data_IF_942162005911
#
_entry.id   IF_942162005911
#
_cell.length_a   1.000
_cell.length_b   1.000
_cell.length_c   1.000
_cell.angle_alpha   90.00
_cell.angle_beta   90.00
_cell.angle_gamma   90.00
#
_symmetry.space_group_name_H-M   'P 1'
#
loop_
_entity.id
_entity.type
_entity.pdbx_description
1 polymer ?
#
# COMPACT_ATOMS: atom_id res chain seq x y z
N UNK A 1 -8.05 -1.01 8.78
CA UNK A 1 -7.97 -2.69 8.80
C UNK A 1 -8.81 -3.06 7.00
N UNK A 2 -9.73 -3.01 6.57
CA UNK A 2 -9.99 -3.74 5.62
C UNK A 2 -10.17 -3.00 4.85
N UNK A 3 -9.64 -1.70 4.27
CA UNK A 3 -8.90 -0.69 3.49
C UNK A 3 -8.16 -1.30 3.12
N UNK A 4 -7.12 -1.56 4.23
CA UNK A 4 -5.76 -1.70 4.00
C UNK A 4 -5.21 -3.05 3.82
N UNK A 5 -6.19 -3.98 4.53
CA UNK A 5 -6.23 -5.35 3.61
C UNK A 5 -6.39 -5.81 2.20
N UNK A 6 -7.64 -4.90 1.61
CA UNK A 6 -7.34 -4.63 -0.09
C UNK A 6 -6.35 -4.43 -0.42
N UNK A 7 -5.66 -3.27 0.16
CA UNK A 7 -4.76 -3.11 -0.20
C UNK A 7 -3.57 -3.83 -0.59
N UNK A 8 -3.45 -4.43 0.58
CA UNK A 8 -2.36 -5.42 0.71
C UNK A 8 -2.11 -6.65 -0.45
N UNK A 9 -3.46 -6.91 -0.93
CA UNK A 9 -3.94 -7.65 -2.09
C UNK A 9 -3.30 -7.08 -3.25
N UNK A 10 -3.80 -6.09 -3.31
CA UNK A 10 -3.69 -5.27 -4.77
C UNK A 10 -2.04 -5.09 -4.97
N UNK A 11 -1.86 -5.04 -3.94
CA UNK A 11 0.05 -4.50 -4.21
C UNK A 11 0.39 -6.35 -4.05
N UNK A 12 0.06 -6.99 -3.48
CA UNK A 12 0.91 -8.15 -3.22
C UNK A 12 0.72 -9.18 -5.14
N UNK A 13 -0.71 -8.98 -5.53
CA UNK A 13 -0.61 -8.93 -7.13
C UNK A 13 -0.06 -8.54 -7.93
N UNK A 14 0.68 -7.17 -7.09
CA UNK A 14 1.27 -6.66 -8.26
C UNK A 14 2.89 -7.19 -8.41
N UNK A 15 3.42 -7.11 -7.15
CA UNK A 15 4.69 -7.68 -6.78
C UNK A 15 4.71 -8.95 -7.77
N UNK A 16 3.51 -9.74 -7.77
CA UNK A 16 3.89 -11.52 -8.68
C UNK A 16 3.79 -10.80 -9.58
N UNK A 17 2.88 -9.96 -10.54
CA UNK A 17 3.05 -9.86 -11.65
C UNK A 17 3.86 -9.32 -12.36
N UNK A 18 4.03 -7.83 -11.56
CA UNK A 18 5.78 -7.47 -12.11
C UNK A 18 7.33 -7.82 -11.97
N UNK A 19 7.17 -9.22 -10.79
CA UNK A 19 8.61 -9.30 -10.46
C UNK A 19 9.14 -8.75 -9.20
N UNK A 20 8.46 -7.46 -8.56
CA UNK A 20 8.58 -5.99 -8.11
C UNK A 20 8.82 -6.76 -6.45
N UNK A 21 10.36 -6.65 -6.12
CA UNK A 21 10.62 -6.57 -4.50
C UNK A 21 10.24 -6.01 -3.75
N UNK A 22 10.37 -4.31 -4.60
CA UNK A 22 10.14 -3.37 -3.48
C UNK A 22 8.80 -2.99 -3.23
N UNK A 23 7.52 -3.71 -4.51
CA UNK A 23 5.95 -3.72 -3.83
C UNK A 23 5.94 -4.69 -2.87
N UNK A 24 6.75 -5.99 -3.00
CA UNK A 24 6.69 -7.22 -1.93
C UNK A 24 6.84 -6.35 -0.59
N UNK A 25 7.98 -5.44 -0.67
CA UNK A 25 8.65 -5.23 0.70
C UNK A 25 7.42 -4.31 1.33
N UNK A 26 6.56 -3.29 0.67
CA UNK A 26 5.76 -2.31 1.24
C UNK A 26 4.50 -3.18 1.45
N UNK A 27 4.09 -4.39 1.06
CA UNK A 27 3.13 -5.53 1.76
C UNK A 27 3.61 -6.02 3.00
N UNK A 28 4.99 -5.96 3.13
CA UNK A 28 5.23 -6.50 4.77
C UNK A 28 5.12 -5.52 5.70
N UNK A 29 5.68 -4.07 5.08
CA UNK A 29 5.21 -2.61 6.45
C UNK A 29 3.62 -2.95 6.37
N UNK A 30 2.75 -3.02 5.42
CA UNK A 30 1.10 -2.95 5.61
C UNK A 30 1.14 -3.75 6.17
N UNK A 31 1.46 -5.30 6.47
CA UNK A 31 0.47 -6.34 6.71
C UNK A 31 1.07 -5.78 8.45
N UNK A 32 2.22 -5.98 8.62
CA UNK A 32 2.40 -5.07 10.10
C UNK A 32 1.53 -3.73 10.53
N UNK A 33 1.05 -3.13 10.47
CA UNK A 33 0.00 -2.35 10.88
C UNK A 33 -1.23 -2.52 10.47
N UNK A 34 -2.23 -3.51 9.74
CA UNK A 34 -2.69 -4.37 10.10
C UNK A 34 -3.24 -5.29 11.11
N UNK A 35 -1.68 -6.03 11.56
CA UNK A 35 -1.74 -6.49 12.29
C UNK A 35 -1.77 -5.50 14.45
N UNK A 36 -0.81 -4.57 13.88
CA UNK A 36 -1.20 -3.55 15.06
C UNK A 36 -2.21 -3.17 15.14
N UNK A 37 -2.99 -3.21 13.74
CA UNK A 37 -4.80 -2.48 14.36
C UNK A 37 -5.86 -3.00 14.66
N UNK A 38 -5.36 -4.65 14.58
CA UNK A 38 -6.52 -5.96 15.01
C UNK A 38 -6.15 -6.00 16.52
N UNK A 39 -4.78 -6.08 17.06
CA UNK A 39 -4.46 -5.97 18.21
C UNK A 39 -5.39 -5.14 18.70
N UNK A 40 -5.52 -3.98 18.65
CA UNK A 40 -6.17 -3.12 19.43
C UNK A 40 -7.58 -3.15 19.24
N UNK A 41 -8.22 -3.50 17.85
CA UNK A 41 -9.47 -3.61 17.88
C UNK A 41 -10.10 -4.69 18.74
N UNK A 42 -9.10 -5.72 18.79
CA UNK A 42 -9.97 -6.64 19.89
C UNK A 42 -9.95 -6.71 20.94
N UNK A 43 -8.99 -5.66 21.59
CA UNK A 43 -8.91 -5.30 22.85
C UNK A 43 -9.98 -4.55 23.29
N UNK A 44 -10.67 -3.71 22.12
CA UNK A 44 -11.59 -2.60 22.21
C UNK A 44 -12.96 -3.29 22.36
N UNK A 45 -13.04 -4.33 21.55
CA UNK A 45 -13.91 -5.76 21.41
C UNK A 45 -14.24 -6.06 23.16
N UNK A 46 -12.88 -6.70 23.56
CA UNK A 46 -13.06 -6.92 24.72
C UNK A 46 -13.72 -6.58 26.02
N UNK A 47 -12.97 -5.09 25.95
CA UNK A 47 -13.12 -3.74 27.08
C UNK A 47 -14.88 -3.58 27.10
N UNK A 48 -15.59 -3.56 25.79
CA UNK A 48 -16.64 -3.02 25.03
C UNK A 48 -17.76 -4.34 25.85
N UNK A 49 -17.13 -5.52 25.76
CA UNK A 49 -17.66 -7.05 26.04
C UNK A 49 -17.98 -7.05 27.54
N UNK A 50 -17.28 -6.68 28.59
CA UNK A 50 -16.88 -6.37 29.72
C UNK A 50 -18.14 -5.43 30.51
N UNK A 51 -18.33 -4.45 29.69
CA UNK A 51 -19.77 -3.88 30.18
C UNK A 51 -21.16 -4.07 29.39
N UNK A 52 -21.30 -4.86 28.83
CA UNK A 52 -22.65 -5.49 27.77
C UNK A 52 -23.39 -6.18 28.67
N UNK A 53 -24.67 -6.29 29.20
CA UNK A 53 -25.70 -7.59 29.43
C UNK A 53 -25.53 -8.58 28.22
N UNK A 54 -25.55 -8.61 27.15
CA UNK A 54 -25.48 -9.50 26.36
C UNK A 54 -23.90 -9.61 24.81
N UNK A 55 -22.50 -10.20 25.40
CA UNK A 55 -21.42 -9.96 24.79
C UNK A 55 -21.98 -10.61 23.82
N UNK A 56 -22.63 -11.55 23.43
CA UNK A 56 -22.50 -12.20 22.17
C UNK A 56 -23.10 -11.62 20.29
N UNK A 57 -23.59 -10.36 20.89
CA UNK A 57 -23.80 -9.11 20.13
C UNK A 57 -22.11 -8.64 19.15
N UNK A 58 -21.31 -9.10 19.98
CA UNK A 58 -20.09 -8.22 19.28
C UNK A 58 -19.22 -9.60 18.36
N UNK A 59 -19.84 -10.35 18.58
CA UNK A 59 -19.06 -12.17 17.99
C UNK A 59 -19.02 -11.68 16.19
N UNK A 60 -19.75 -11.06 15.70
CA UNK A 60 -19.60 -10.79 14.34
C UNK A 60 -18.57 -9.55 13.99
N UNK A 61 -18.09 -8.60 14.89
CA UNK A 61 -16.98 -7.90 14.75
C UNK A 61 -15.77 -8.66 14.95
N UNK A 62 -15.82 -9.61 15.88
CA UNK A 62 -14.59 -10.26 16.19
C UNK A 62 -14.27 -11.44 14.81
N UNK A 63 -15.63 -12.28 14.36
CA UNK A 63 -15.08 -12.75 13.10
C UNK A 63 -14.79 -11.52 11.82
N UNK A 64 -14.76 -10.39 11.85
CA UNK A 64 -15.29 -9.29 10.60
C UNK A 64 -13.16 -9.17 10.89
N UNK A 65 -12.58 -8.82 12.47
CA UNK A 65 -11.32 -8.91 12.09
C UNK A 65 -10.56 -9.98 12.00
N UNK A 66 -10.92 -10.83 12.22
CA UNK A 66 -10.13 -12.19 11.74
C UNK A 66 -9.85 -12.66 10.22
N UNK A 67 -11.27 -12.34 9.91
CA UNK A 67 -11.44 -12.49 8.09
C UNK A 67 -10.75 -11.20 7.68
N UNK A 68 -10.08 -9.66 8.33
CA UNK A 68 -9.15 -8.96 7.44
C UNK A 68 -7.91 -9.54 7.88
N UNK A 69 -7.17 -10.25 9.09
CA UNK A 69 -6.26 -10.70 9.23
C UNK A 69 -6.15 -12.00 7.68
N UNK A 70 -6.49 -12.96 7.91
CA UNK A 70 -6.35 -13.77 6.80
C UNK A 70 -6.09 -13.25 5.94
N UNK A 71 -7.11 -12.61 5.29
CA UNK A 71 -6.73 -11.49 3.89
C UNK A 71 -5.28 -11.17 3.46
N UNK A 72 -5.33 -10.47 4.69
CA UNK A 72 -3.38 -9.62 5.00
C UNK A 72 -2.62 -10.64 4.61
N UNK A 73 -2.94 -12.14 5.98
CA UNK A 73 -1.70 -12.92 5.79
C UNK A 73 -1.47 -13.41 4.46
N UNK A 74 -2.61 -13.76 3.82
CA UNK A 74 -2.59 -14.78 2.52
C UNK A 74 -1.70 -13.80 1.40
N UNK A 75 -1.83 -12.08 1.46
CA UNK A 75 -0.74 -11.50 0.80
C UNK A 75 0.46 -11.00 0.94
N UNK A 76 0.78 -11.44 2.49
CA UNK A 76 1.94 -10.96 3.18
C UNK A 76 2.61 -12.59 2.28
N UNK A 77 1.74 -13.90 2.50
CA UNK A 77 2.45 -14.86 1.69
C UNK A 77 2.98 -14.86 0.72
N UNK A 78 2.30 -14.01 -0.31
CA UNK A 78 2.60 -14.02 -1.84
C UNK A 78 3.80 -13.37 -2.05
N UNK A 79 3.90 -12.02 -1.43
CA UNK A 79 5.12 -11.03 -1.34
C UNK A 79 6.34 -11.55 -0.79
N UNK A 80 6.17 -12.54 0.06
CA UNK A 80 7.63 -13.22 0.48
C UNK A 80 7.65 -14.13 -0.56
N UNK A 81 7.20 -14.65 -1.56
CA UNK A 81 7.12 -15.90 -2.60
C UNK A 81 8.43 -14.77 -3.23
N UNK A 82 7.55 -13.59 -3.99
CA UNK A 82 8.70 -12.90 -4.49
C UNK A 82 10.05 -12.68 -3.97
N UNK A 83 9.74 -11.83 -3.01
CA UNK A 83 11.58 -11.84 -2.19
C UNK A 83 12.15 -13.07 -1.73
N UNK A 84 11.52 -14.05 -2.12
CA UNK A 84 12.23 -16.00 -2.19
C UNK A 84 12.92 -15.74 -3.75
N UNK A 85 12.44 -14.97 -4.64
CA UNK A 85 12.94 -15.29 -6.14
C UNK A 85 12.24 -16.70 -6.12
N UNK A 86 10.73 -17.05 -6.11
CA UNK A 86 10.01 -18.01 -6.40
C UNK A 86 9.21 -17.71 -8.13
N UNK A 87 9.85 -16.28 -8.50
CA UNK A 87 9.38 -15.52 -9.43
C UNK A 87 8.03 -16.26 -10.51
N UNK A 88 7.78 -15.49 -11.33
CA UNK A 88 6.10 -15.68 -12.32
C UNK A 88 6.37 -16.23 -13.34
N UNK A 89 5.31 -17.03 -13.38
CA UNK A 89 5.08 -17.60 -14.35
C UNK A 89 5.65 -17.56 -15.75
N UNK A 90 6.48 -17.85 -16.72
CA UNK A 90 6.89 -17.54 -17.56
C UNK A 90 5.57 -16.78 -18.93
N UNK A 91 4.31 -17.48 -18.62
CA UNK A 91 3.26 -16.93 -19.27
C UNK A 91 2.30 -15.73 -18.73
N UNK A 92 2.88 -15.63 -17.75
CA UNK A 92 2.01 -14.14 -16.91
C UNK A 92 3.34 -13.28 -17.03
N UNK A 93 4.65 -13.25 -17.13
CA UNK A 93 5.58 -12.59 -17.31
C UNK A 93 5.53 -11.76 -18.69
N UNK A 94 5.13 -12.75 -20.17
CA UNK A 94 4.82 -12.44 -21.13
C UNK A 94 3.82 -11.65 -21.04
N UNK A 95 2.61 -12.04 -20.52
CA UNK A 95 1.65 -11.08 -20.77
C UNK A 95 1.67 -9.90 -20.02
N UNK A 96 2.35 -9.85 -18.84
CA UNK A 96 2.22 -8.29 -18.47
C UNK A 96 3.28 -7.83 -19.31
N UNK A 97 4.59 -8.18 -19.95
CA UNK A 97 5.25 -7.63 -20.79
C UNK A 97 4.35 -7.05 -22.15
N UNK A 98 2.97 -7.74 -22.44
CA UNK A 98 2.24 -7.53 -23.68
C UNK A 98 1.13 -6.09 -23.07
N UNK A 99 1.72 -5.96 -21.98
CA UNK A 99 0.34 -5.13 -21.08
C UNK A 99 1.45 -3.39 -21.14
N UNK A 100 0.32 -2.62 -21.45
CA UNK A 100 0.89 -1.36 -21.49
C UNK A 100 0.58 -1.03 -19.81
N UNK A 101 -0.27 -1.69 -18.81
CA UNK A 101 -0.51 -1.44 -17.40
C UNK A 101 0.29 -1.81 -16.53
N UNK A 102 1.11 -0.64 -15.54
CA UNK A 102 2.06 -0.76 -14.79
C UNK A 102 2.05 -0.35 -13.57
N UNK A 103 1.96 -0.83 -11.98
CA UNK A 103 1.74 -0.60 -11.13
C UNK A 103 4.20 -0.36 -10.71
N UNK A 104 3.98 0.86 -10.11
CA UNK A 104 5.13 1.71 -9.76
C UNK A 104 5.25 2.00 -8.24
N UNK A 105 6.32 1.81 -7.58
CA UNK A 105 6.96 2.34 -6.08
C UNK A 105 7.70 3.29 -6.47
N UNK A 106 7.96 4.66 -6.41
CA UNK A 106 8.66 5.68 -5.66
C UNK A 106 8.63 6.72 -4.38
N UNK A 107 9.97 6.75 -4.30
CA UNK A 107 9.87 8.00 -3.40
C UNK A 107 10.08 9.09 -3.47
N UNK A 108 9.38 9.80 -2.74
CA UNK A 108 9.59 11.64 -2.88
C UNK A 108 11.13 11.73 -2.73
N UNK A 109 11.87 12.52 -3.57
CA UNK A 109 13.26 13.07 -3.17
C UNK A 109 13.09 14.34 -2.97
N UNK A 110 13.76 14.88 -2.40
CA UNK A 110 14.23 16.35 -1.59
C UNK A 110 14.40 16.98 -2.62
N UNK A 111 13.31 18.35 -2.57
CA UNK A 111 13.32 19.17 -4.02
C UNK A 111 12.79 18.53 -5.06
N UNK A 112 11.92 17.84 -5.34
CA UNK A 112 11.17 17.49 -6.64
C UNK A 112 9.95 18.20 -6.81
N UNK A 113 9.31 18.21 -7.41
CA UNK A 113 7.81 19.03 -7.54
C UNK A 113 7.21 18.26 -6.31
N UNK A 114 6.85 16.71 -6.52
CA UNK A 114 5.85 16.61 -5.85
C UNK A 114 6.41 16.84 -4.27
N UNK A 115 7.06 17.39 -3.80
CA UNK A 115 7.92 17.29 -2.47
C UNK A 115 7.19 18.79 -1.77
N UNK A 116 6.32 18.61 -0.60
CA UNK A 116 5.29 19.59 0.04
C UNK A 116 4.44 20.22 -0.97
N UNK A 117 3.92 19.43 -2.35
CA UNK A 117 2.86 19.61 -2.80
C UNK A 117 1.82 18.94 -2.80
N UNK A 118 0.55 19.47 -3.15
CA UNK A 118 -0.66 18.07 -3.21
C UNK A 118 -0.86 16.93 -4.71
N UNK A 119 -1.56 16.25 -4.86
CA UNK A 119 -1.47 15.68 -5.95
C UNK A 119 -2.81 16.44 -6.94
N UNK A 120 -3.22 17.39 -5.81
CA UNK A 120 -4.09 18.11 -7.40
C UNK A 120 -3.73 18.99 -8.00
N UNK A 121 -2.61 19.85 -6.59
CA UNK A 121 -1.70 21.20 -7.46
C UNK A 121 -0.50 20.61 -8.75
N UNK A 122 -0.17 19.76 -8.47
CA UNK A 122 0.77 18.95 -9.45
C UNK A 122 -0.17 18.42 -10.33
N UNK A 123 -1.18 18.08 -10.55
CA UNK A 123 -2.07 17.16 -11.30
C UNK A 123 -1.79 16.21 -11.79
N UNK A 124 -1.28 15.25 -11.00
CA UNK A 124 -0.64 13.79 -10.96
C UNK A 124 -1.32 12.84 -12.32
N UNK A 125 -2.46 12.83 -11.72
CA UNK A 125 -3.60 11.93 -12.75
C UNK A 125 -3.62 12.54 -14.22
N UNK A 126 -3.49 13.69 -14.17
CA UNK A 126 -3.62 14.77 -15.43
C UNK A 126 -2.22 14.61 -16.37
N UNK A 127 -1.66 14.84 -16.18
CA UNK A 127 -0.27 15.20 -16.31
C UNK A 127 0.34 13.75 -16.66
N UNK A 128 0.53 13.08 -15.98
CA UNK A 128 0.70 11.19 -16.38
C UNK A 128 0.07 10.31 -16.45
N UNK A 129 -1.22 10.32 -16.16
CA UNK A 129 -1.86 9.49 -16.53
C UNK A 129 -2.10 8.56 -15.51
N UNK A 130 -1.25 8.40 -14.28
CA UNK A 130 -0.96 7.33 -13.68
C UNK A 130 -1.94 8.29 -11.85
N UNK A 131 -2.40 7.08 -11.61
CA UNK A 131 -3.18 7.29 -10.42
C UNK A 131 -2.52 6.47 -9.34
N UNK A 132 -1.90 7.48 -8.19
CA UNK A 132 -1.50 7.42 -6.81
C UNK A 132 -2.59 6.37 -5.53
N UNK A 133 -2.08 5.21 -5.73
CA UNK A 133 -3.43 4.33 -4.98
C UNK A 133 -3.52 4.35 -3.43
N UNK A 134 -2.02 3.83 -3.04
CA UNK A 134 -1.33 4.50 -1.56
C UNK A 134 -0.20 5.39 -1.69
N UNK A 135 -0.15 5.45 -0.35
CA UNK A 135 0.85 6.90 0.41
C UNK A 135 1.80 6.07 1.48
N UNK A 136 2.90 5.67 2.27
CA UNK A 136 3.27 5.76 3.09
C UNK A 136 4.24 6.91 3.32
N UNK A 137 3.84 7.01 4.51
CA UNK A 137 4.47 8.50 5.33
C UNK A 137 6.35 8.19 5.44
N UNK A 138 7.05 9.18 5.61
CA UNK A 138 7.98 9.29 5.71
C UNK A 138 8.42 8.78 7.33
N UNK A 139 8.79 7.78 7.71
CA UNK A 139 10.10 7.68 9.21
C UNK A 139 10.13 8.76 9.55
N UNK A 140 9.17 9.77 10.43
CA UNK A 140 10.13 10.83 11.54
C UNK A 140 11.15 10.32 12.48
N UNK A 141 12.35 10.99 12.32
CA UNK A 141 13.28 10.30 13.43
C UNK A 141 13.23 10.17 15.07
N UNK A 142 12.97 9.02 16.22
CA UNK A 142 12.19 9.74 16.99
C UNK A 142 10.82 8.85 17.21
N UNK A 143 10.11 8.22 16.69
CA UNK A 143 9.13 8.15 16.71
C UNK A 143 9.16 6.53 15.70
N UNK A 144 8.83 5.52 16.66
CA UNK A 144 8.82 4.19 16.76
C UNK A 144 7.96 3.29 15.81
N UNK A 145 6.69 4.39 15.34
CA UNK A 145 5.26 4.03 14.90
C UNK A 145 5.59 3.57 13.17
N UNK A 146 5.03 2.55 13.22
CA UNK A 146 5.26 2.14 11.72
C UNK A 146 4.49 3.59 10.13
N UNK A 147 5.16 3.89 9.57
CA UNK A 147 4.86 4.92 8.65
C UNK A 147 3.21 4.54 8.39
N UNK A 148 2.33 5.95 8.71
CA UNK A 148 0.99 6.04 8.46
C UNK A 148 0.58 5.68 7.11
N UNK A 149 -0.29 4.74 6.91
CA UNK A 149 -0.61 5.11 4.99
C UNK A 149 -1.85 5.59 4.93
N UNK A 150 -2.17 6.26 4.00
CA UNK A 150 -2.80 6.81 3.43
C UNK A 150 -2.94 6.03 1.85
N UNK A 151 -4.60 5.26 2.47
CA UNK A 151 -4.97 4.62 1.09
C UNK A 151 -6.26 5.79 0.54
N UNK A 152 -5.84 4.98 -1.07
CA UNK A 152 -6.52 5.81 -2.15
C UNK A 152 -7.01 7.49 -1.45
N UNK A 153 -5.50 7.80 -1.65
CA UNK A 153 -5.10 9.24 -1.68
C UNK A 153 -6.35 10.39 -2.57
N UNK A 154 -6.76 11.25 -2.22
CA UNK A 154 -7.49 12.32 -2.84
C UNK A 154 -6.38 13.39 -3.39
N UNK A 155 -7.12 14.31 -4.45
CA UNK A 155 -6.27 15.72 -5.03
C UNK A 155 -5.90 16.59 -3.61
N UNK A 156 -6.48 16.13 -2.31
CA UNK A 156 -5.44 17.12 -1.58
C UNK A 156 -4.96 16.46 -0.48
N UNK A 157 -4.38 15.12 -0.94
CA UNK A 157 -2.99 14.10 -0.28
C UNK A 157 -1.61 15.35 -0.44
N UNK A 158 -1.36 16.31 0.51
CA UNK A 158 -0.07 16.35 0.39
C UNK A 158 1.12 15.91 0.46
N UNK A 159 2.34 15.48 -0.31
CA UNK A 159 3.24 14.58 -0.46
C UNK A 159 4.24 15.28 0.26
N UNK A 160 5.11 14.60 0.95
CA UNK A 160 6.59 15.28 1.98
C UNK A 160 7.82 14.17 1.09
N UNK A 161 8.77 15.17 1.38
CA UNK A 161 10.47 14.34 1.19
C UNK A 161 10.42 13.00 1.74
N UNK A 162 10.66 12.21 1.31
CA UNK A 162 10.61 10.93 1.68
C UNK A 162 9.59 10.11 2.26
N UNK A 163 8.75 10.33 1.66
CA UNK A 163 7.30 9.34 1.49
C UNK A 163 7.51 8.88 0.50
N UNK A 164 6.73 7.48 0.41
CA UNK A 164 6.70 6.37 -0.36
C UNK A 164 5.38 5.96 -1.29
N UNK A 165 5.05 6.38 -2.36
CA UNK A 165 3.97 5.96 -2.45
C UNK A 165 3.62 4.97 -3.89
N UNK A 166 2.57 4.58 -4.20
CA UNK A 166 2.56 3.09 -5.13
C UNK A 166 1.29 4.18 -5.67
N UNK A 167 1.68 3.64 -7.50
CA UNK A 167 0.86 4.39 -8.49
C UNK A 167 0.66 2.88 -9.94
N UNK A 168 -0.49 3.22 -9.98
CA UNK A 168 -0.98 2.45 -11.44
C UNK A 168 -1.46 3.43 -12.69
N UNK A 169 -1.21 3.09 -13.84
CA UNK A 169 -1.64 3.07 -15.06
C UNK A 169 -0.40 2.94 -16.40
N UNK A 170 -0.37 3.83 -17.25
CA UNK A 170 0.68 3.48 -18.64
C UNK A 170 2.22 3.49 -17.95
N UNK A 171 2.79 2.77 -18.75
CA UNK A 171 4.52 2.16 -18.62
C UNK A 171 4.93 4.05 -18.89
N UNK A 172 4.51 5.05 -20.17
CA UNK A 172 4.96 6.17 -20.26
C UNK A 172 4.73 7.25 -19.30
N UNK A 173 2.99 7.24 -18.71
CA UNK A 173 2.63 7.81 -17.29
C UNK A 173 4.07 7.02 -16.25
N UNK A 174 4.40 6.46 -16.24
CA UNK A 174 5.27 6.23 -15.47
C UNK A 174 6.65 7.02 -15.13
N UNK A 175 7.52 7.21 -16.38
CA UNK A 175 8.14 7.97 -16.02
C UNK A 175 8.13 9.15 -16.18
N UNK A 176 6.93 9.92 -16.88
CA UNK A 176 6.60 11.47 -16.47
C UNK A 176 6.63 11.12 -15.07
N UNK A 177 5.65 10.29 -14.02
CA UNK A 177 5.80 10.34 -12.80
C UNK A 177 6.95 10.15 -11.81
N UNK A 178 7.53 9.55 -12.75
CA UNK A 178 9.40 9.07 -11.64
C UNK A 178 9.71 10.46 -12.04
N UNK A 179 9.75 11.24 -12.93
CA UNK A 179 10.04 12.97 -13.37
C UNK A 179 9.68 14.02 -12.11
N UNK A 180 8.42 14.00 -12.00
CA UNK A 180 8.11 14.09 -10.77
C UNK A 180 8.30 14.39 -9.31
N UNK A 181 8.65 13.20 -9.11
CA UNK A 181 9.18 12.82 -7.99
C UNK A 181 10.68 12.66 -7.82
N UNK A 182 11.49 13.61 -8.88
CA UNK A 182 13.01 13.60 -8.83
C UNK A 182 13.75 12.18 -8.87
N UNK A 183 13.38 11.31 -9.92
CA UNK A 183 13.55 9.55 -9.55
C UNK A 183 14.08 9.60 -10.82
N UNK A 184 15.27 9.08 -10.95
CA UNK A 184 15.91 8.85 -12.26
C UNK A 184 15.79 7.35 -12.49
N UNK A 185 14.79 6.85 -13.64
CA UNK A 185 14.47 5.57 -14.12
C UNK A 185 15.48 4.94 -15.39
#
# INVERSE_FOLDING_TARGET
MKNMSGLAVDLAYGAVLFDSDGIAEEVLELEAEVDALEDRFEAWILRAAAGMDDPVRLRGLMHLAGATEVISDAALEMSEGVLRGLGTHPVIAEAVRESDEVIVRYEVARGSRLAGATLGEEMVKTETGMRVIAVRRARRAGNTRVGDWVVSPGPDTELHAGDVFVAKGTRSGAERLAALAGVEV
#
